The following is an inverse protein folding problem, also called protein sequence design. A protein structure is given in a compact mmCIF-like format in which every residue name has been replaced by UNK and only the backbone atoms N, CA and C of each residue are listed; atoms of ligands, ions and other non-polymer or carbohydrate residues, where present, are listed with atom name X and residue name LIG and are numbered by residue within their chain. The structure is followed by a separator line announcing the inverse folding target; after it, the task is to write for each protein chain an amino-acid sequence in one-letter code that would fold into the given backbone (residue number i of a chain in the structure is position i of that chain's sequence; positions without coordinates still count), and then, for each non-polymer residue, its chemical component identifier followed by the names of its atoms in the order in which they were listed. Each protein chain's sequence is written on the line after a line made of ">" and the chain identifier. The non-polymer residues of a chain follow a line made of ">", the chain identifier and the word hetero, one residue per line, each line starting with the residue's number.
data_IF_114675347727
#
_entry.id   IF_114675347727
#
_cell.length_a   1.000
_cell.length_b   1.000
_cell.length_c   1.000
_cell.angle_alpha   90.00
_cell.angle_beta   90.00
_cell.angle_gamma   90.00
#
_symmetry.space_group_name_H-M   'P 1'
#
loop_
_entity.id
_entity.type
_entity.pdbx_description
1 polymer ?
#
# COMPACT_ATOMS: atom_id res chain seq x y z
N UNK A 1 32.87 -27.73 21.93
CA UNK A 1 32.58 -25.98 22.39
C UNK A 1 31.77 -25.70 21.20
N UNK A 2 32.59 -25.95 19.87
CA UNK A 2 32.36 -25.49 18.48
C UNK A 2 31.00 -26.14 17.89
N UNK A 3 31.03 -27.67 18.39
CA UNK A 3 29.64 -27.99 17.59
C UNK A 3 28.49 -27.47 18.47
N UNK A 4 28.33 -27.29 19.68
CA UNK A 4 27.31 -26.55 20.23
C UNK A 4 27.23 -25.45 19.83
N UNK A 5 28.41 -24.65 19.41
CA UNK A 5 27.98 -22.44 18.35
C UNK A 5 27.25 -23.31 17.47
N UNK A 6 27.80 -24.09 16.31
CA UNK A 6 26.91 -24.44 15.15
C UNK A 6 25.79 -25.04 15.74
N UNK A 7 25.68 -25.91 16.11
CA UNK A 7 24.15 -26.01 16.22
C UNK A 7 22.91 -24.87 16.85
N UNK A 8 23.39 -24.14 17.52
CA UNK A 8 22.80 -22.50 18.05
C UNK A 8 22.23 -21.68 17.09
N UNK A 9 23.63 -21.63 16.26
CA UNK A 9 23.59 -20.59 14.85
C UNK A 9 22.30 -21.32 13.95
N UNK A 10 22.05 -22.90 13.68
CA UNK A 10 21.52 -23.68 12.86
C UNK A 10 20.25 -23.31 13.38
N UNK A 11 19.78 -23.55 14.32
CA UNK A 11 18.41 -23.53 15.06
C UNK A 11 18.10 -21.95 14.93
N UNK A 12 18.62 -21.15 15.53
CA UNK A 12 18.34 -19.56 15.16
C UNK A 12 17.64 -19.03 14.19
N UNK A 13 18.56 -19.56 12.84
CA UNK A 13 18.19 -19.61 11.52
C UNK A 13 16.83 -19.87 10.91
N UNK A 14 16.30 -21.43 11.99
CA UNK A 14 15.03 -22.00 11.65
C UNK A 14 13.81 -21.46 12.57
N UNK A 15 14.06 -20.59 13.42
CA UNK A 15 13.31 -20.10 14.11
C UNK A 15 12.82 -18.44 13.26
N UNK A 16 13.31 -18.41 12.72
CA UNK A 16 13.47 -17.26 12.08
C UNK A 16 12.63 -17.04 10.39
N UNK A 17 12.70 -18.25 10.20
CA UNK A 17 11.71 -18.66 8.88
C UNK A 17 10.36 -19.23 9.04
N UNK A 18 10.66 -19.43 10.39
CA UNK A 18 8.83 -19.50 10.77
C UNK A 18 7.95 -18.86 10.53
N UNK A 19 8.53 -17.65 10.66
CA UNK A 19 7.84 -16.17 11.03
C UNK A 19 6.95 -15.60 9.29
N UNK A 20 7.80 -16.35 8.32
CA UNK A 20 7.26 -15.92 6.96
C UNK A 20 5.95 -16.57 6.65
N UNK A 21 5.69 -17.75 6.83
CA UNK A 21 4.72 -18.24 6.14
C UNK A 21 3.33 -18.06 7.17
N UNK A 22 3.28 -17.04 8.23
CA UNK A 22 2.28 -16.75 8.88
C UNK A 22 1.02 -15.83 8.89
N UNK A 23 0.97 -15.44 7.40
CA UNK A 23 0.32 -14.27 6.75
C UNK A 23 -0.12 -15.03 5.58
N UNK A 24 -1.30 -15.81 6.03
CA UNK A 24 -2.73 -16.10 4.87
C UNK A 24 -4.11 -15.63 5.33
N UNK A 25 -4.42 -14.57 6.30
CA UNK A 25 -5.97 -14.44 6.58
C UNK A 25 -6.04 -12.90 6.79
N UNK A 26 -5.15 -12.21 6.39
CA UNK A 26 -5.25 -11.19 6.31
C UNK A 26 -6.37 -10.18 5.21
N UNK A 27 -6.88 -10.71 4.59
CA UNK A 27 -7.50 -10.53 3.32
C UNK A 27 -8.87 -11.73 3.40
N UNK A 28 -9.44 -12.14 4.09
CA UNK A 28 -10.47 -13.12 4.18
C UNK A 28 -11.70 -12.22 5.26
N UNK A 29 -11.29 -11.58 6.09
CA UNK A 29 -11.75 -10.82 7.11
C UNK A 29 -12.01 -9.31 6.64
N UNK A 30 -11.20 -8.76 5.59
CA UNK A 30 -11.86 -7.67 5.33
C UNK A 30 -12.82 -7.46 5.02
N UNK A 31 -13.52 -6.21 5.53
CA UNK A 31 -15.12 -5.72 6.42
C UNK A 31 -15.19 -5.19 4.76
N UNK A 32 -16.58 -5.86 4.33
CA UNK A 32 -16.81 -4.92 3.00
C UNK A 32 -16.70 -3.56 3.01
N UNK A 33 -15.89 -3.30 2.16
CA UNK A 33 -15.65 -1.58 2.09
C UNK A 33 -17.14 -0.70 1.74
N UNK A 34 -17.72 -0.54 2.65
CA UNK A 34 -19.39 0.15 3.13
C UNK A 34 -18.86 1.71 2.17
N UNK A 35 -19.38 1.79 0.75
CA UNK A 35 -19.41 2.85 0.30
C UNK A 35 -20.12 3.68 0.63
N UNK A 36 -19.76 4.62 2.06
CA UNK A 36 -20.15 6.01 2.99
C UNK A 36 -20.88 6.75 2.29
N UNK A 37 -22.25 6.59 2.67
CA UNK A 37 -23.03 7.59 1.66
C UNK A 37 -22.71 8.97 1.95
N UNK A 38 -22.32 9.69 1.21
CA UNK A 38 -21.73 11.21 1.24
C UNK A 38 -20.10 11.30 1.03
N UNK A 39 -19.41 10.63 0.37
CA UNK A 39 -18.00 10.46 -0.16
C UNK A 39 -18.02 9.87 -1.89
N UNK A 40 -17.78 11.03 -2.47
CA UNK A 40 -17.79 10.71 -3.86
C UNK A 40 -15.65 10.32 -4.14
N UNK A 41 -15.66 9.66 -4.80
CA UNK A 41 -14.18 9.44 -5.50
C UNK A 41 -13.81 10.22 -6.69
N UNK A 42 -12.84 11.43 -6.47
CA UNK A 42 -12.77 12.46 -7.16
C UNK A 42 -11.23 11.73 -7.94
N UNK A 43 -10.82 12.41 -8.88
CA UNK A 43 -8.99 12.44 -9.42
C UNK A 43 -8.53 13.70 -8.55
N UNK A 44 -7.54 13.03 -7.93
CA UNK A 44 -6.60 13.99 -7.09
C UNK A 44 -5.59 14.55 -8.51
N UNK A 45 -6.67 15.85 -8.86
CA UNK A 45 -5.88 16.55 -10.01
C UNK A 45 -4.51 17.26 -9.55
N UNK A 46 -4.34 17.34 -8.32
CA UNK A 46 -3.21 18.11 -7.59
C UNK A 46 -2.15 17.31 -7.66
N UNK A 47 -2.20 16.24 -7.19
CA UNK A 47 -0.98 14.72 -7.49
C UNK A 47 -0.90 14.62 -9.00
N UNK A 48 -1.58 14.52 -9.87
CA UNK A 48 -1.85 14.55 -11.36
C UNK A 48 -1.04 15.20 -11.61
N UNK A 49 -1.39 16.57 -11.79
CA UNK A 49 -0.34 17.86 -12.02
C UNK A 49 1.17 17.86 -11.57
N UNK A 50 1.20 17.67 -10.24
CA UNK A 50 2.46 17.37 -9.88
C UNK A 50 3.55 16.09 -10.27
N UNK A 51 3.13 14.89 -10.64
CA UNK A 51 3.34 14.14 -10.52
C UNK A 51 4.10 13.94 -12.67
N UNK A 52 2.67 14.49 -13.45
CA UNK A 52 3.38 15.16 -14.64
C UNK A 52 4.17 16.06 -14.68
N UNK A 53 4.28 17.48 -13.86
CA UNK A 53 4.96 18.46 -13.92
C UNK A 53 6.97 17.92 -13.59
N UNK A 54 6.79 17.25 -12.63
CA UNK A 54 8.13 15.89 -12.31
C UNK A 54 8.57 15.61 -13.76
N UNK A 55 7.86 14.68 -14.14
CA UNK A 55 8.29 14.02 -15.40
C UNK A 55 8.59 14.56 -16.49
N UNK A 56 8.00 15.54 -16.59
CA UNK A 56 8.27 16.77 -17.50
C UNK A 56 9.82 17.22 -17.37
N UNK A 57 10.22 18.12 -16.11
CA UNK A 57 11.40 18.42 -15.97
C UNK A 57 12.00 17.10 -16.19
N UNK A 58 11.91 16.03 -15.84
CA UNK A 58 13.21 14.72 -16.03
C UNK A 58 13.17 14.48 -17.59
N UNK A 59 12.35 14.63 -18.35
CA UNK A 59 12.09 14.70 -19.98
C UNK A 59 11.50 13.22 -19.63
N UNK A 60 10.49 12.42 -19.20
CA UNK A 60 10.23 11.18 -18.83
C UNK A 60 8.51 11.51 -19.40
N UNK A 61 7.63 10.45 -19.66
CA UNK A 61 6.62 10.82 -20.43
C UNK A 61 5.69 9.69 -19.16
N UNK A 62 4.74 9.90 -18.76
CA UNK A 62 3.86 9.39 -17.25
C UNK A 62 2.59 8.66 -18.03
N UNK A 63 2.28 7.67 -17.58
CA UNK A 63 1.23 6.67 -18.34
C UNK A 63 0.67 5.88 -17.41
N UNK A 64 -0.65 6.69 -17.10
CA UNK A 64 -1.43 6.25 -15.80
C UNK A 64 -2.24 4.89 -16.18
N UNK A 65 -2.22 3.94 -15.82
CA UNK A 65 -2.69 2.75 -15.56
C UNK A 65 -3.97 2.70 -14.86
N UNK A 66 -3.98 3.23 -13.72
CA UNK A 66 -4.93 4.11 -12.30
C UNK A 66 -4.87 4.90 -12.13
N UNK A 67 -5.88 6.31 -12.69
CA UNK A 67 -5.47 7.39 -12.11
C UNK A 67 -5.76 8.22 -10.59
N UNK A 68 -4.83 8.84 -9.70
CA UNK A 68 -5.18 8.38 -8.37
C UNK A 68 -6.22 9.46 -8.16
N UNK A 69 -6.99 8.97 -7.27
CA UNK A 69 -8.29 9.20 -7.14
C UNK A 69 -8.07 9.53 -5.40
N UNK A 70 -8.77 10.66 -4.73
CA UNK A 70 -8.89 11.29 -3.41
C UNK A 70 -10.26 11.14 -2.89
N UNK A 71 -10.72 10.77 -1.51
CA UNK A 71 -12.51 10.44 -1.21
C UNK A 71 -12.47 12.41 -0.85
N UNK A 72 -14.15 12.63 -1.32
CA UNK A 72 -14.39 14.01 -1.34
C UNK A 72 -15.34 14.20 -0.85
N UNK A 73 -15.53 14.65 0.75
CA UNK A 73 -16.99 14.70 1.23
C UNK A 73 -18.10 15.35 0.60
N UNK A 74 -18.84 15.01 0.30
CA UNK A 74 -19.89 15.77 -0.55
C UNK A 74 -21.27 16.13 -0.18
N UNK A 75 -20.98 16.32 1.38
CA UNK A 75 -22.12 16.54 2.20
C UNK A 75 -21.34 17.95 2.68
N UNK A 76 -19.93 18.73 2.37
CA UNK A 76 -19.17 19.64 2.86
C UNK A 76 -19.42 20.65 1.89
N UNK A 77 -20.06 20.42 0.52
CA UNK A 77 -19.17 21.22 -0.67
C UNK A 77 -21.02 21.99 -1.35
N UNK A 78 -22.26 21.48 -0.13
CA UNK A 78 -23.17 21.84 -0.45
C UNK A 78 -23.88 23.42 0.46
N UNK A 79 -22.57 23.71 1.21
CA UNK A 79 -22.75 25.00 2.05
C UNK A 79 -22.13 26.00 1.25
#
# INVERSE_FOLDING_TARGET
>A
MKTLLRIATLSFGLVLLVGCASTKTAYREAPPQQRSAGFSMEVDERYVTLVENIAKQRGTRVMWVNKPTKRVNTVAAAD
#
